data_IF_541922208921
#
_entry.id   IF_541922208921
#
_cell.length_a   1.000
_cell.length_b   1.000
_cell.length_c   1.000
_cell.angle_alpha   90.00
_cell.angle_beta   90.00
_cell.angle_gamma   90.00
#
_symmetry.space_group_name_H-M   'P 1'
#
loop_
_entity.id
_entity.type
_entity.pdbx_description
1 polymer ?
#
# COMPACT_ATOMS: atom_id res chain seq x y z
N UNK A 1 -26.94 62.96 -12.40
CA UNK A 1 -25.85 62.33 -12.69
C UNK A 1 -24.85 62.36 -13.83
N UNK A 2 -23.98 62.81 -14.30
CA UNK A 2 -23.01 63.24 -15.23
C UNK A 2 -22.79 61.78 -16.05
N UNK A 3 -23.11 61.98 -17.54
CA UNK A 3 -22.98 60.56 -17.79
C UNK A 3 -21.59 59.67 -18.07
N UNK A 4 -20.39 60.80 -18.08
CA UNK A 4 -19.07 60.59 -18.00
C UNK A 4 -18.81 59.88 -16.43
N UNK A 5 -19.54 60.40 -15.40
CA UNK A 5 -19.85 59.71 -13.57
C UNK A 5 -19.82 58.92 -13.50
N UNK A 6 -21.03 58.16 -14.51
CA UNK A 6 -21.78 56.80 -14.58
C UNK A 6 -20.49 55.97 -15.37
N UNK A 7 -19.88 56.05 -16.28
CA UNK A 7 -18.86 55.33 -16.82
C UNK A 7 -17.53 55.19 -16.31
N UNK A 8 -16.88 56.05 -15.39
CA UNK A 8 -16.15 55.96 -14.04
C UNK A 8 -16.54 55.55 -13.14
N UNK A 9 -17.75 55.11 -12.65
CA UNK A 9 -18.06 54.20 -11.57
C UNK A 9 -18.28 52.73 -12.37
N UNK A 10 -18.64 52.69 -13.22
CA UNK A 10 -18.42 51.42 -14.14
C UNK A 10 -17.07 50.66 -14.20
N UNK A 11 -16.37 51.48 -14.69
CA UNK A 11 -14.95 51.18 -14.93
C UNK A 11 -14.31 50.62 -13.85
N UNK A 12 -14.62 51.77 -12.50
CA UNK A 12 -13.70 51.56 -10.98
C UNK A 12 -14.16 50.20 -10.39
N UNK A 13 -15.64 50.01 -10.43
CA UNK A 13 -16.16 48.74 -10.15
C UNK A 13 -16.27 47.39 -11.06
N UNK A 14 -15.70 47.66 -12.15
CA UNK A 14 -15.30 46.32 -12.72
C UNK A 14 -13.49 46.12 -12.93
N UNK A 15 -13.06 46.79 -12.78
CA UNK A 15 -11.58 47.04 -11.91
C UNK A 15 -11.28 45.89 -10.67
N UNK A 16 -12.09 46.96 -9.62
CA UNK A 16 -12.39 45.86 -8.34
C UNK A 16 -12.76 44.69 -8.31
N UNK A 17 -13.68 44.36 -9.10
CA UNK A 17 -14.43 42.74 -9.47
C UNK A 17 -13.64 41.98 -10.03
N UNK A 18 -12.53 42.48 -11.28
CA UNK A 18 -11.48 41.91 -11.43
C UNK A 18 -10.09 41.54 -10.69
N UNK A 19 -9.89 42.55 -10.22
CA UNK A 19 -8.90 42.53 -8.95
C UNK A 19 -9.43 41.07 -7.51
N UNK A 20 -10.94 41.68 -7.46
CA UNK A 20 -10.90 40.33 -6.70
C UNK A 20 -11.22 38.57 -7.01
N UNK A 21 -11.25 38.52 -8.36
CA UNK A 21 -11.13 37.50 -9.02
C UNK A 21 -9.64 36.72 -9.18
N UNK A 22 -9.01 37.59 -9.60
CA UNK A 22 -7.65 37.10 -9.03
C UNK A 22 -6.84 36.56 -7.32
N UNK A 23 -7.54 36.95 -6.53
CA UNK A 23 -7.58 36.19 -5.22
C UNK A 23 -8.16 34.80 -5.29
N UNK A 24 -6.86 34.06 -5.96
CA UNK A 24 -7.53 32.29 -5.72
C UNK A 24 -7.34 31.92 -4.47
N UNK A 25 -8.23 31.04 -3.62
CA UNK A 25 -7.64 30.50 -2.77
C UNK A 25 -6.88 29.44 -3.18
N UNK A 26 -5.67 29.93 -2.58
CA UNK A 26 -5.10 28.50 -2.76
C UNK A 26 -4.53 27.91 -1.38
N UNK A 27 -4.90 27.85 -0.67
CA UNK A 27 -4.83 27.05 1.36
C UNK A 27 -6.41 26.47 1.17
N UNK A 28 -7.27 25.81 0.39
CA UNK A 28 -8.77 25.15 0.41
C UNK A 28 -7.91 23.47 -0.10
N UNK A 29 -7.22 23.64 -1.06
CA UNK A 29 -7.01 22.42 -1.51
C UNK A 29 -5.65 21.71 -0.60
N UNK A 30 -5.23 22.03 0.09
CA UNK A 30 -4.44 21.49 1.37
C UNK A 30 -4.99 20.56 2.23
N UNK A 31 -5.18 19.28 1.77
CA UNK A 31 -6.17 17.97 2.42
C UNK A 31 -4.92 17.37 3.09
N UNK A 32 -4.96 17.74 4.43
CA UNK A 32 -4.49 16.92 5.98
C UNK A 32 -4.98 15.72 5.75
N UNK A 33 -4.95 14.44 5.53
CA UNK A 33 -5.90 13.17 5.62
C UNK A 33 -5.59 12.36 7.36
N UNK A 34 -5.80 13.10 8.04
CA UNK A 34 -5.84 12.72 9.70
C UNK A 34 -6.10 11.22 9.96
N UNK A 35 -6.36 10.51 8.56
CA UNK A 35 -6.42 9.37 9.23
C UNK A 35 -5.69 8.52 8.18
N UNK A 36 -4.47 9.08 8.04
CA UNK A 36 -3.46 8.24 6.61
C UNK A 36 -2.50 8.93 6.87
N UNK A 37 -1.02 7.61 7.57
CA UNK A 37 0.21 7.93 7.74
C UNK A 37 1.08 8.62 6.33
N UNK A 38 0.98 10.39 6.20
CA UNK A 38 1.63 10.52 5.03
C UNK A 38 2.66 9.73 5.32
N UNK A 39 3.39 8.86 3.81
CA UNK A 39 4.87 8.27 4.13
C UNK A 39 5.97 9.16 4.06
N UNK A 40 6.13 10.74 3.69
CA UNK A 40 6.84 11.93 4.45
C UNK A 40 6.95 11.87 5.51
N UNK A 41 6.18 11.47 6.68
CA UNK A 41 6.21 11.86 7.78
C UNK A 41 6.43 10.57 8.64
N UNK A 42 5.98 9.25 8.10
CA UNK A 42 5.95 7.94 8.73
C UNK A 42 7.10 7.59 9.52
N UNK A 43 8.30 8.06 9.21
CA UNK A 43 9.86 6.91 9.60
C UNK A 43 10.23 8.08 10.31
N UNK A 44 9.68 8.46 11.71
CA UNK A 44 10.63 9.70 12.81
C UNK A 44 10.92 9.05 13.56
N UNK A 45 10.26 7.79 14.23
CA UNK A 45 11.20 7.46 15.34
C UNK A 45 11.40 5.91 15.41
N UNK A 46 11.94 5.52 16.56
CA UNK A 46 12.24 3.66 16.71
C UNK A 46 10.98 3.37 16.55
N UNK A 47 10.10 3.33 17.16
CA UNK A 47 8.69 3.11 17.67
C UNK A 47 7.92 3.01 15.98
N UNK A 48 7.97 3.60 15.09
CA UNK A 48 7.78 4.37 13.54
C UNK A 48 8.60 2.97 12.95
N UNK A 49 9.83 2.50 12.78
CA UNK A 49 10.21 1.12 12.53
C UNK A 49 9.56 0.33 12.66
N UNK A 50 9.82 -0.02 13.79
CA UNK A 50 8.80 -1.53 14.60
C UNK A 50 7.59 -1.07 14.45
N UNK A 51 6.74 -0.39 13.92
CA UNK A 51 5.77 -0.18 13.67
C UNK A 51 4.86 -0.58 11.71
N UNK A 52 6.32 -0.40 11.00
CA UNK A 52 6.53 -0.49 9.99
C UNK A 52 6.49 -2.28 9.91
N UNK A 53 7.70 -2.57 10.34
CA UNK A 53 8.27 -4.34 10.71
C UNK A 53 6.85 -4.80 11.15
N UNK A 54 6.26 -4.73 12.11
CA UNK A 54 5.09 -5.64 12.62
C UNK A 54 3.93 -5.21 11.54
N UNK A 55 3.93 -4.32 10.58
CA UNK A 55 3.28 -4.15 9.99
C UNK A 55 3.44 -5.53 8.68
N UNK A 56 4.16 -5.09 8.03
CA UNK A 56 4.98 -6.57 7.72
C UNK A 56 4.89 -8.00 8.20
N UNK A 57 5.43 -8.19 9.15
CA UNK A 57 5.38 -9.66 9.85
C UNK A 57 3.53 -9.72 10.03
N UNK A 58 2.72 -8.75 10.45
CA UNK A 58 0.99 -9.11 10.25
C UNK A 58 0.71 -9.83 8.92
N UNK A 59 1.44 -9.35 8.40
CA UNK A 59 0.87 -9.47 6.43
C UNK A 59 1.60 -11.19 6.50
N UNK A 60 3.16 -10.98 6.73
CA UNK A 60 3.09 -12.84 6.80
C UNK A 60 2.00 -13.76 7.21
N UNK A 61 1.80 -13.36 8.56
CA UNK A 61 0.93 -14.49 9.68
C UNK A 61 -0.62 -14.50 9.39
N UNK A 62 -0.77 -13.30 8.11
CA UNK A 62 -2.39 -13.35 7.56
C UNK A 62 -1.61 -14.51 6.53
N UNK A 63 -0.70 -14.08 5.79
CA UNK A 63 -0.85 -14.82 4.40
C UNK A 63 -0.17 -16.61 4.76
N UNK A 64 0.03 -17.01 5.88
CA UNK A 64 0.15 -18.49 6.41
C UNK A 64 -0.75 -19.27 6.99
N UNK A 65 -1.46 -18.17 7.58
CA UNK A 65 -2.82 -18.15 8.19
C UNK A 65 -3.85 -19.48 7.30
N UNK A 66 -4.09 -19.23 5.59
CA UNK A 66 -4.45 -19.07 4.65
C UNK A 66 -4.76 -20.64 4.33
N UNK A 67 -5.57 -21.28 4.35
CA UNK A 67 -5.61 -22.80 3.38
C UNK A 67 -4.93 -22.79 1.98
N UNK A 68 -4.77 -21.57 1.79
CA UNK A 68 -4.47 -21.11 0.19
C UNK A 68 -2.54 -21.41 -0.10
N UNK A 69 -2.41 -20.75 0.81
CA UNK A 69 -0.60 -21.42 1.02
C UNK A 69 -0.01 -22.18 1.23
N UNK A 70 -0.61 -23.10 2.58
CA UNK A 70 0.24 -24.76 2.62
C UNK A 70 -0.61 -25.40 1.82
N UNK A 71 -1.97 -25.44 1.20
CA UNK A 71 -2.61 -26.08 0.82
C UNK A 71 -2.13 -26.52 -0.75
N UNK A 72 -1.26 -25.67 -1.87
CA UNK A 72 -1.37 -25.29 -3.10
C UNK A 72 -0.27 -26.31 -3.24
N UNK A 73 0.77 -25.49 -2.46
CA UNK A 73 2.06 -25.90 -2.71
C UNK A 73 2.20 -27.81 -2.27
N UNK A 74 1.41 -28.09 -1.20
CA UNK A 74 1.54 -29.49 -0.81
C UNK A 74 0.67 -30.47 -1.50
N UNK A 75 -0.75 -30.04 -2.48
CA UNK A 75 -1.15 -31.09 -3.21
C UNK A 75 -0.51 -30.75 -4.69
N UNK A 76 0.51 -29.99 -4.85
CA UNK A 76 1.22 -30.15 -6.18
C UNK A 76 2.59 -31.84 -5.80
N UNK A 77 2.45 -31.84 -4.82
CA UNK A 77 3.36 -33.09 -4.97
C UNK A 77 2.60 -34.57 -5.00
N UNK A 78 2.83 -35.58 -4.40
CA UNK A 78 1.91 -36.70 -4.21
C UNK A 78 2.19 -37.46 -3.05
N UNK A 79 2.17 -36.66 -1.92
CA UNK A 79 2.11 -37.04 -0.39
C UNK A 79 0.18 -37.15 0.48
N UNK A 80 -0.16 -35.71 -0.65
CA UNK A 80 -1.24 -35.70 -0.22
C UNK A 80 -2.31 -35.10 -1.51
N UNK A 81 -3.72 -35.88 -1.47
CA UNK A 81 -4.21 -35.28 -2.07
C UNK A 81 -6.13 -35.14 -1.77
N UNK A 82 -7.25 -34.64 -2.86
CA UNK A 82 -7.89 -33.52 -2.19
C UNK A 82 -8.60 -34.55 -3.15
N UNK A 83 -9.90 -34.73 -1.53
CA UNK A 83 -11.00 -35.62 -1.54
C UNK A 83 -12.49 -35.18 -2.55
N UNK A 84 -12.85 -35.50 -3.62
CA UNK A 84 -13.54 -35.05 -4.38
C UNK A 84 -14.63 -34.52 -4.10
N UNK A 85 -15.53 -35.43 -3.39
CA UNK A 85 -16.89 -34.75 -2.00
C UNK A 85 -16.53 -33.75 -0.80
N UNK A 86 -15.54 -32.70 -1.25
CA UNK A 86 -15.13 -31.87 -0.21
C UNK A 86 -14.99 -30.80 -0.83
N UNK A 87 -14.91 -29.22 -0.06
CA UNK A 87 -15.76 -27.68 -0.48
C UNK A 87 -14.27 -27.82 -0.80
N UNK A 88 -13.36 -27.76 -0.81
CA UNK A 88 -12.30 -27.10 -1.61
C UNK A 88 -11.80 -26.93 -3.07
N UNK A 89 -13.02 -26.39 -3.63
CA UNK A 89 -12.90 -26.72 -4.95
C UNK A 89 -11.41 -26.23 -6.43
N UNK A 90 -11.15 -24.92 -5.44
CA UNK A 90 -10.23 -24.06 -5.63
C UNK A 90 -8.53 -24.59 -5.52
N UNK A 91 -8.74 -25.40 -4.54
CA UNK A 91 -7.48 -26.25 -4.38
C UNK A 91 -7.53 -27.76 -5.50
N UNK A 92 -8.52 -28.32 -5.46
CA UNK A 92 -9.17 -29.60 -6.04
C UNK A 92 -7.86 -28.96 -7.88
N UNK A 93 -8.47 -28.00 -8.13
CA UNK A 93 -8.20 -28.19 -9.85
C UNK A 93 -6.76 -27.71 -9.51
N UNK A 94 -6.00 -27.15 -8.95
CA UNK A 94 -4.35 -27.45 -8.40
C UNK A 94 -3.75 -28.91 -8.00
N UNK A 95 -4.79 -29.29 -7.45
CA UNK A 95 -4.01 -30.93 -7.33
C UNK A 95 -4.11 -32.20 -8.33
N UNK A 96 -5.54 -31.51 -9.55
CA UNK A 96 -5.59 -32.40 -10.78
C UNK A 96 -4.97 -31.66 -11.78
N UNK A 97 -4.05 -30.29 -11.89
CA UNK A 97 -3.59 -29.64 -12.50
C UNK A 97 -4.48 -29.45 -14.16
N UNK A 98 -5.56 -28.91 -13.32
CA UNK A 98 -6.87 -28.66 -14.25
C UNK A 98 -7.36 -27.44 -13.62
N UNK A 99 -6.25 -26.25 -13.47
CA UNK A 99 -6.58 -24.98 -13.13
C UNK A 99 -7.44 -23.92 -14.21
N UNK A 100 -8.58 -23.44 -13.60
CA UNK A 100 -9.48 -22.65 -13.97
C UNK A 100 -9.09 -21.24 -14.17
N UNK A 101 -9.54 -20.24 -15.27
CA UNK A 101 -9.05 -18.58 -15.37
C UNK A 101 -9.69 -17.93 -14.10
N UNK A 102 -10.58 -18.65 -13.35
CA UNK A 102 -11.27 -18.04 -12.88
C UNK A 102 -11.72 -18.48 -10.89
N UNK A 103 -10.16 -19.14 -10.58
CA UNK A 103 -9.63 -19.66 -9.60
C UNK A 103 -9.25 -18.75 -8.99
N UNK A 104 -10.44 -18.01 -7.83
CA UNK A 104 -10.38 -16.84 -7.15
C UNK A 104 -8.98 -16.71 -6.19
N UNK A 105 -8.54 -18.19 -5.88
CA UNK A 105 -7.52 -18.66 -5.24
C UNK A 105 -5.85 -18.65 -5.41
N UNK A 106 -6.09 -18.95 -6.89
CA UNK A 106 -5.22 -18.46 -7.19
C UNK A 106 -4.31 -16.78 -7.29
N UNK A 107 -5.76 -15.77 -7.76
CA UNK A 107 -5.76 -14.22 -7.79
C UNK A 107 -5.33 -13.80 -6.13
N UNK A 108 -6.33 -14.46 -5.27
CA UNK A 108 -5.58 -14.29 -3.89
C UNK A 108 -4.28 -14.56 -3.26
N UNK A 109 -3.71 -15.61 -4.18
CA UNK A 109 -2.59 -16.01 -3.49
C UNK A 109 -1.00 -15.08 -4.50
N UNK A 110 -1.76 -14.82 -5.73
CA UNK A 110 -0.65 -13.72 -6.24
C UNK A 110 -0.87 -12.21 -5.60
N UNK A 111 -2.23 -12.18 -5.29
CA UNK A 111 -2.27 -10.46 -4.43
C UNK A 111 -1.46 -10.60 -3.23
N UNK A 112 -1.82 -11.50 -2.31
CA UNK A 112 -0.73 -11.71 -0.89
C UNK A 112 1.15 -11.61 -1.40
N UNK A 113 1.23 -12.19 -1.82
CA UNK A 113 2.84 -12.05 -2.21
C UNK A 113 3.18 -11.03 -2.67
N UNK A 114 2.19 -10.04 -3.82
CA UNK A 114 2.41 -8.26 -4.09
C UNK A 114 2.53 -7.56 -2.95
N UNK A 115 1.27 -7.95 -2.22
CA UNK A 115 1.13 -7.29 -0.85
C UNK A 115 2.33 -7.18 0.22
N UNK A 116 2.86 -8.23 0.21
CA UNK A 116 3.94 -8.08 1.32
C UNK A 116 5.55 -7.72 0.49
N UNK A 117 5.36 -7.88 -0.97
CA UNK A 117 6.68 -7.51 -1.50
C UNK A 117 6.77 -5.90 -1.23
N UNK A 118 5.22 -5.18 -1.44
CA UNK A 118 5.08 -3.54 -1.32
C UNK A 118 5.38 -3.41 -0.28
N UNK A 119 4.92 -4.13 0.70
CA UNK A 119 5.69 -4.14 2.22
C UNK A 119 6.55 -3.39 2.76
N UNK A 120 7.45 -4.63 2.15
CA UNK A 120 8.62 -5.03 2.27
C UNK A 120 9.54 -3.85 1.83
N UNK A 121 9.37 -3.21 0.29
CA UNK A 121 9.69 -2.14 -0.28
C UNK A 121 9.52 -0.94 0.40
N UNK A 122 8.48 -1.01 1.08
CA UNK A 122 8.35 0.61 1.77
C UNK A 122 9.33 0.72 3.28
N UNK A 123 9.63 -0.26 3.49
CA UNK A 123 10.86 -0.19 4.48
C UNK A 123 11.85 -0.27 4.26
N UNK A 124 12.33 -0.46 2.69
CA UNK A 124 13.89 -0.69 2.24
C UNK A 124 13.52 0.51 2.12
N UNK A 125 12.28 1.59 0.98
CA UNK A 125 13.07 2.89 0.88
C UNK A 125 13.13 3.91 1.70
N UNK A 126 12.48 3.65 2.78
CA UNK A 126 12.44 4.74 3.66
C UNK A 126 13.14 4.63 5.38
N UNK A 127 13.47 3.00 5.61
CA UNK A 127 13.96 2.96 7.17
C UNK A 127 15.06 3.97 7.29
N UNK A 128 15.95 3.90 6.47
CA UNK A 128 17.01 4.61 6.23
C UNK A 128 17.12 6.01 6.88
N UNK A 129 16.26 6.72 6.69
CA UNK A 129 16.19 8.24 7.05
C UNK A 129 15.30 8.43 8.40
N UNK A 130 15.09 7.18 9.21
CA UNK A 130 14.82 6.98 10.46
C UNK A 130 15.84 7.73 11.67
N UNK A 131 15.75 9.01 12.33
CA UNK A 131 15.89 9.66 12.81
C UNK A 131 16.50 9.40 14.02
N UNK A 132 17.63 9.41 14.50
CA UNK A 132 18.29 8.99 16.27
C UNK A 132 18.20 7.16 16.36
N UNK A 133 17.97 6.56 15.11
CA UNK A 133 18.67 4.99 14.90
C UNK A 133 20.24 5.11 14.62
N UNK A 134 21.05 3.89 15.38
CA UNK A 134 22.47 3.48 14.77
C UNK A 134 22.19 3.52 13.16
N UNK A 135 23.36 3.08 12.91
CA UNK A 135 22.97 2.60 11.29
C UNK A 135 22.75 0.75 11.63
N UNK A 136 23.41 0.08 12.42
CA UNK A 136 23.49 -1.20 12.77
C UNK A 136 21.96 -1.31 12.62
N UNK A 137 20.94 -0.52 13.31
CA UNK A 137 19.66 -0.63 13.75
C UNK A 137 18.84 -0.51 12.70
N UNK A 138 19.25 0.51 11.94
CA UNK A 138 18.73 0.59 10.11
C UNK A 138 18.41 -0.49 9.23
N UNK A 139 19.92 -1.04 9.25
CA UNK A 139 20.73 -2.09 8.46
C UNK A 139 19.74 -3.48 8.87
N UNK A 140 19.54 -3.99 10.43
CA UNK A 140 18.73 -4.42 11.01
C UNK A 140 17.35 -4.60 10.35
N UNK A 141 16.45 -3.44 10.32
CA UNK A 141 15.51 -3.21 10.10
C UNK A 141 15.26 -3.78 8.46
N UNK A 142 15.89 -2.98 7.51
CA UNK A 142 16.02 -3.26 6.44
C UNK A 142 16.34 -4.17 5.51
N UNK A 143 17.50 -5.58 6.39
CA UNK A 143 17.43 -6.72 6.23
C UNK A 143 16.22 -7.66 6.52
N UNK A 144 15.66 -7.49 7.62
CA UNK A 144 14.66 -8.48 8.44
C UNK A 144 13.67 -8.22 6.40
N UNK A 145 13.26 -6.87 5.83
CA UNK A 145 12.32 -6.39 4.78
C UNK A 145 13.18 -6.66 3.54
N UNK A 146 14.23 -6.57 3.07
CA UNK A 146 14.77 -8.14 2.21
C UNK A 146 14.42 -9.27 2.37
N UNK A 147 14.97 -10.01 3.23
CA UNK A 147 14.74 -11.44 3.67
C UNK A 147 13.13 -12.10 3.08
N UNK A 148 12.20 -11.11 3.19
CA UNK A 148 10.61 -10.97 3.18
C UNK A 148 10.32 -11.00 1.96
N UNK A 149 11.23 -9.95 1.08
CA UNK A 149 11.12 -9.77 -0.41
C UNK A 149 11.58 -10.92 -0.61
N UNK A 150 12.87 -11.33 -0.48
CA UNK A 150 12.89 -12.33 -1.35
C UNK A 150 12.33 -13.48 -1.35
N UNK A 151 12.27 -14.26 -0.23
CA UNK A 151 11.53 -15.17 0.17
C UNK A 151 9.97 -15.20 -0.78
N UNK A 152 8.96 -14.03 -0.72
CA UNK A 152 7.96 -14.00 -2.05
C UNK A 152 8.35 -14.13 -3.24
N UNK A 153 9.85 -13.43 -3.60
CA UNK A 153 9.64 -13.45 -5.10
C UNK A 153 10.41 -15.15 -5.39
N UNK A 154 10.87 -15.74 -4.43
CA UNK A 154 11.63 -16.43 -4.77
C UNK A 154 10.29 -18.17 -4.93
N UNK A 155 9.61 -17.88 -5.74
CA UNK A 155 9.12 -19.30 -5.62
C UNK A 155 8.10 -19.62 -5.71
#
# INVERSE_FOLDING_TARGET
MDMKTIYRIFKTTALVLLALWMVSCQDLLTEDPKGQLAVKNFFNSKGDLDLALNGMYSKVAQDMYANIWAGFEAVMGDDISTHPAANKQGLREVDTYNISDNNSWVTELWGARWRLVKAANFIIDNAGRTPDLTQEEKDAGIGQAYYWRATRTSI
#
